data_IF_424779319165
#
_entry.id   IF_424779319165
#
_cell.length_a   1.000
_cell.length_b   1.000
_cell.length_c   1.000
_cell.angle_alpha   90.00
_cell.angle_beta   90.00
_cell.angle_gamma   90.00
#
_symmetry.space_group_name_H-M   'P 1'
#
loop_
_entity.id
_entity.type
_entity.pdbx_description
1 polymer ?
#
# COMPACT_ATOMS: atom_id res chain seq x y z
N UNK A 1 -16.10 24.56 1.32
CA UNK A 1 -15.75 23.59 1.63
C UNK A 1 -15.46 22.22 0.39
N UNK A 2 -14.45 21.34 0.89
CA UNK A 2 -14.12 20.27 0.12
C UNK A 2 -15.13 19.37 0.03
N UNK A 3 -15.35 18.58 -0.85
CA UNK A 3 -16.22 17.41 -0.84
C UNK A 3 -15.77 16.25 -0.43
N UNK A 4 -16.45 15.69 0.23
CA UNK A 4 -16.54 14.65 1.27
C UNK A 4 -15.79 13.42 0.56
N UNK A 5 -14.99 12.85 0.37
CA UNK A 5 -14.11 11.25 -0.13
C UNK A 5 -13.76 10.61 0.67
N UNK A 6 -14.29 9.26 0.50
CA UNK A 6 -14.43 8.61 1.30
C UNK A 6 -13.75 7.30 0.33
N UNK A 7 -13.15 6.33 0.86
CA UNK A 7 -12.48 4.99 0.12
C UNK A 7 -12.56 3.66 0.80
N UNK A 8 -13.02 2.67 0.38
CA UNK A 8 -12.96 1.13 0.27
C UNK A 8 -11.45 0.75 -0.54
N UNK A 9 -10.76 0.43 0.33
CA UNK A 9 -9.50 -0.21 -0.36
C UNK A 9 -9.36 -1.84 -0.30
N UNK A 10 -9.59 -2.67 -0.81
CA UNK A 10 -9.62 -4.41 -0.50
C UNK A 10 -8.69 -4.88 -1.40
N UNK A 11 -7.71 -5.61 -0.68
CA UNK A 11 -6.97 -6.51 -1.50
C UNK A 11 -7.24 -7.45 -2.02
N UNK A 12 -6.98 -7.95 -3.73
CA UNK A 12 -7.59 -9.03 -3.92
C UNK A 12 -6.51 -10.45 -3.70
N UNK A 13 -6.74 -10.60 -2.58
CA UNK A 13 -6.49 -12.32 -2.02
C UNK A 13 -7.31 -13.10 -1.54
N UNK A 14 -8.45 -13.12 -2.20
CA UNK A 14 -9.59 -13.88 -1.84
C UNK A 14 -10.68 -13.44 -2.30
N UNK A 15 -11.83 -14.20 -1.89
CA UNK A 15 -12.98 -13.83 -2.09
C UNK A 15 -13.77 -12.50 -0.82
N UNK A 16 -14.64 -11.30 -1.24
CA UNK A 16 -14.74 -10.47 -0.51
C UNK A 16 -15.67 -11.11 0.27
N UNK A 17 -15.58 -11.28 1.89
CA UNK A 17 -16.39 -11.55 3.21
C UNK A 17 -16.98 -10.49 4.00
N UNK A 18 -18.00 -10.82 4.89
CA UNK A 18 -19.26 -9.96 5.46
C UNK A 18 -18.03 -8.96 6.55
N UNK A 19 -17.15 -9.05 6.47
CA UNK A 19 -16.15 -8.16 7.47
C UNK A 19 -15.72 -6.92 6.19
N UNK A 20 -15.25 -7.31 5.26
CA UNK A 20 -14.92 -6.81 4.27
C UNK A 20 -16.01 -5.45 3.69
N UNK A 21 -17.11 -6.57 3.40
CA UNK A 21 -18.44 -5.45 3.00
C UNK A 21 -18.64 -4.48 3.93
N UNK A 22 -18.87 -5.17 5.44
CA UNK A 22 -19.33 -3.74 6.86
C UNK A 22 -18.27 -2.85 6.21
N UNK A 23 -17.05 -2.95 6.70
CA UNK A 23 -16.66 -1.52 6.42
C UNK A 23 -16.47 -0.82 4.71
N UNK A 24 -16.77 -1.47 3.98
CA UNK A 24 -17.25 -0.62 2.65
C UNK A 24 -18.36 0.08 2.97
N UNK A 25 -19.93 -0.31 3.64
CA UNK A 25 -20.72 0.69 4.04
C UNK A 25 -20.33 1.40 5.04
N UNK A 26 -19.44 1.71 6.12
CA UNK A 26 -19.66 2.70 6.77
C UNK A 26 -18.72 3.96 5.76
N UNK A 27 -17.87 3.01 4.90
CA UNK A 27 -17.70 4.22 3.98
C UNK A 27 -18.50 4.91 2.73
N UNK A 28 -19.14 3.85 2.46
CA UNK A 28 -20.40 4.27 1.86
C UNK A 28 -21.38 5.33 2.24
N UNK A 29 -22.12 4.80 3.42
CA UNK A 29 -23.03 5.66 4.48
C UNK A 29 -22.62 6.80 4.22
N UNK A 30 -21.34 7.19 4.92
CA UNK A 30 -20.30 8.35 5.26
C UNK A 30 -20.56 9.25 3.91
N UNK A 31 -20.53 8.45 2.90
CA UNK A 31 -20.03 9.34 1.94
C UNK A 31 -21.61 10.02 1.46
N UNK A 32 -22.33 9.00 0.94
CA UNK A 32 -24.19 9.29 0.93
C UNK A 32 -24.57 10.65 1.72
N UNK A 33 -24.30 10.40 3.08
CA UNK A 33 -24.99 11.29 4.24
C UNK A 33 -24.23 12.66 4.22
N UNK A 34 -22.65 12.57 3.92
CA UNK A 34 -22.42 13.84 3.78
C UNK A 34 -22.00 14.41 1.80
N UNK A 35 -23.32 14.11 1.24
CA UNK A 35 -23.67 14.44 -0.06
C UNK A 35 -21.62 14.04 -0.57
N UNK A 36 -20.94 13.44 -0.53
CA UNK A 36 -19.44 13.18 -0.92
C UNK A 36 -19.24 11.70 -1.99
N UNK A 37 -18.28 11.65 -2.56
CA UNK A 37 -18.13 10.31 -3.12
C UNK A 37 -17.52 9.08 -2.22
N UNK A 38 -17.91 7.96 -2.53
CA UNK A 38 -17.98 6.76 -2.38
C UNK A 38 -16.63 6.33 -4.09
N UNK A 39 -15.38 5.94 -2.90
CA UNK A 39 -14.49 5.62 -3.96
C UNK A 39 -13.82 4.25 -4.08
N UNK A 40 -13.92 3.42 -4.81
CA UNK A 40 -13.15 2.03 -4.83
C UNK A 40 -11.62 2.27 -5.47
N UNK A 41 -10.62 1.65 -4.49
CA UNK A 41 -9.20 1.24 -5.20
C UNK A 41 -8.82 -0.01 -4.56
N UNK A 42 -8.26 -0.60 -5.75
CA UNK A 42 -7.69 -1.88 -5.69
C UNK A 42 -6.28 -2.34 -4.97
N UNK A 43 -6.00 -2.24 -3.90
CA UNK A 43 -4.33 -2.60 -3.31
C UNK A 43 -3.78 -4.02 -3.53
N UNK A 44 -3.49 -4.23 -4.67
CA UNK A 44 -2.89 -5.28 -5.27
C UNK A 44 -1.30 -5.22 -4.63
N UNK A 45 -1.19 -4.83 -3.66
CA UNK A 45 0.18 -4.86 -3.39
C UNK A 45 0.90 -6.70 -3.27
N UNK A 46 0.11 -7.03 -2.74
CA UNK A 46 0.77 -8.97 -2.77
C UNK A 46 0.75 -9.65 -3.86
N UNK A 47 1.38 -9.34 -4.70
CA UNK A 47 1.93 -9.97 -5.60
C UNK A 47 1.71 -11.80 -5.73
N UNK A 48 2.14 -12.66 -4.47
CA UNK A 48 2.17 -13.72 -4.69
C UNK A 48 0.60 -14.33 -3.84
N UNK A 49 0.05 -13.53 -3.47
CA UNK A 49 -1.05 -13.84 -3.12
C UNK A 49 -2.57 -13.31 -4.09
N UNK A 50 -2.07 -12.62 -5.33
CA UNK A 50 -3.07 -11.85 -6.35
C UNK A 50 -4.04 -12.95 -6.79
N UNK A 51 -5.18 -13.00 -6.38
CA UNK A 51 -6.13 -13.81 -7.45
C UNK A 51 -7.37 -13.14 -7.97
N UNK A 52 -6.99 -13.72 -9.28
CA UNK A 52 -7.79 -13.09 -10.50
C UNK A 52 -9.16 -12.63 -10.24
N UNK A 53 -9.48 -11.41 -9.14
CA UNK A 53 -10.85 -11.27 -9.17
C UNK A 53 -11.19 -9.35 -8.44
N UNK A 54 -10.20 -8.78 -8.81
CA UNK A 54 -10.72 -7.39 -9.24
C UNK A 54 -12.26 -6.98 -9.45
N UNK A 55 -12.68 -7.82 -10.27
CA UNK A 55 -13.90 -7.62 -10.98
C UNK A 55 -15.44 -8.03 -10.41
N UNK A 56 -14.90 -9.25 -9.10
CA UNK A 56 -15.95 -9.95 -8.62
C UNK A 56 -16.31 -9.16 -7.71
N UNK A 57 -15.02 -7.98 -7.23
CA UNK A 57 -14.70 -7.19 -5.93
C UNK A 57 -16.20 -5.96 -6.66
N UNK A 58 -16.27 -5.41 -7.49
CA UNK A 58 -17.12 -4.72 -8.21
C UNK A 58 -18.20 -5.05 -8.23
N UNK A 59 -18.41 -6.36 -9.00
CA UNK A 59 -19.55 -7.13 -8.34
C UNK A 59 -20.80 -6.73 -7.31
N UNK A 60 -19.82 -7.73 -6.47
CA UNK A 60 -20.45 -7.85 -5.01
C UNK A 60 -20.32 -6.56 -4.49
N UNK A 61 -19.85 -5.18 -4.42
CA UNK A 61 -20.52 -4.31 -4.39
C UNK A 61 -21.54 -3.62 -4.56
N UNK A 62 -21.54 -4.18 -6.16
CA UNK A 62 -23.05 -3.53 -6.72
C UNK A 62 -24.11 -4.57 -6.43
N UNK A 63 -24.09 -5.34 -6.37
CA UNK A 63 -25.01 -6.26 -5.99
C UNK A 63 -25.33 -6.00 -4.60
N UNK A 64 -25.06 -5.66 -3.69
CA UNK A 64 -25.20 -5.51 -2.27
C UNK A 64 -25.90 -3.73 -2.60
N UNK A 65 -25.47 -3.11 -3.52
CA UNK A 65 -25.85 -1.99 -3.33
C UNK A 65 -25.30 -0.24 -3.07
N UNK A 66 -23.92 -1.10 -2.91
CA UNK A 66 -22.74 0.03 -2.67
C UNK A 66 -21.92 0.16 -3.57
N UNK A 67 -22.54 0.69 -4.58
CA UNK A 67 -21.86 1.31 -6.31
C UNK A 67 -20.91 2.37 -5.72
N UNK A 68 -19.95 2.46 -6.36
CA UNK A 68 -18.69 3.53 -6.01
C UNK A 68 -19.02 4.60 -6.96
N UNK A 69 -18.50 5.91 -6.77
CA UNK A 69 -18.68 6.93 -7.43
C UNK A 69 -17.23 6.90 -8.51
N UNK A 70 -16.20 6.54 -7.82
CA UNK A 70 -15.31 6.31 -8.44
C UNK A 70 -14.12 5.17 -8.12
N UNK A 71 -13.58 4.70 -9.60
CA UNK A 71 -12.92 3.36 -9.02
C UNK A 71 -12.15 2.70 -10.01
N UNK A 72 -11.64 1.72 -10.53
CA UNK A 72 -10.95 1.28 -11.60
C UNK A 72 -11.89 1.72 -13.07
N UNK A 73 -13.38 0.89 -12.71
CA UNK A 73 -14.15 0.88 -13.94
C UNK A 73 -14.47 2.25 -14.30
N UNK A 74 -14.43 3.15 -13.36
CA UNK A 74 -15.32 4.31 -13.28
C UNK A 74 -14.29 5.95 -12.97
N UNK A 75 -13.31 6.15 -13.86
CA UNK A 75 -12.32 7.66 -13.66
C UNK A 75 -12.91 8.58 -13.11
N UNK A 76 -12.86 9.26 -11.89
CA UNK A 76 -13.18 10.23 -11.39
C UNK A 76 -12.02 11.37 -11.61
N UNK A 77 -10.82 11.13 -12.46
CA UNK A 77 -9.82 12.21 -12.17
C UNK A 77 -8.60 12.02 -11.47
N UNK A 78 -8.52 11.35 -10.57
CA UNK A 78 -7.62 10.67 -9.72
C UNK A 78 -6.90 9.66 -9.78
N UNK A 79 -7.48 8.62 -11.08
CA UNK A 79 -6.48 7.24 -11.19
C UNK A 79 -4.71 7.36 -11.56
N UNK A 80 -4.45 6.27 -11.64
CA UNK A 80 -5.08 4.85 -11.76
C UNK A 80 -5.88 4.36 -10.05
N UNK A 81 -6.74 3.71 -10.25
CA UNK A 81 -6.95 3.20 -8.83
C UNK A 81 -6.83 1.74 -8.45
N UNK A 82 -5.88 1.05 -8.93
CA UNK A 82 -5.39 -0.03 -8.99
C UNK A 82 -3.83 0.01 -8.20
N UNK A 83 -3.46 0.02 -7.08
CA UNK A 83 -2.08 0.31 -6.81
C UNK A 83 -0.73 -0.47 -7.59
N UNK A 84 -0.82 -1.25 -7.91
CA UNK A 84 0.18 -1.84 -9.04
C UNK A 84 -0.02 -0.97 -10.30
N UNK A 85 -0.79 -0.15 -10.80
CA UNK A 85 -0.48 0.49 -11.81
C UNK A 85 -0.56 2.06 -11.50
N UNK A 86 -0.87 2.37 -10.45
CA UNK A 86 -0.39 3.86 -9.82
C UNK A 86 0.95 3.48 -9.28
N UNK A 87 1.72 2.37 -9.22
CA UNK A 87 3.21 2.49 -8.71
C UNK A 87 3.63 2.63 -9.83
N UNK A 88 3.30 2.61 -10.79
CA UNK A 88 3.79 2.74 -12.59
C UNK A 88 4.20 3.94 -12.43
N UNK A 89 3.31 5.13 -12.20
CA UNK A 89 3.40 6.54 -12.45
C UNK A 89 4.84 7.49 -11.35
N UNK A 90 5.20 6.54 -10.48
CA UNK A 90 6.32 6.31 -9.84
C UNK A 90 5.78 7.63 -8.38
N UNK A 91 4.55 7.60 -8.41
CA UNK A 91 4.33 8.79 -7.19
C UNK A 91 4.76 7.83 -5.96
N UNK A 92 4.70 6.95 -5.26
CA UNK A 92 5.11 6.59 -4.09
C UNK A 92 6.86 6.34 -4.15
N UNK A 93 7.66 6.19 -5.18
CA UNK A 93 8.66 6.26 -4.92
C UNK A 93 9.14 7.60 -4.75
N UNK A 94 9.00 9.02 -5.44
CA UNK A 94 8.63 10.50 -5.32
C UNK A 94 8.63 10.86 -4.23
N UNK A 95 7.25 10.33 -3.30
CA UNK A 95 7.24 10.60 -1.56
C UNK A 95 8.44 9.81 -1.28
N UNK A 96 9.10 8.23 -1.31
CA UNK A 96 9.92 8.03 -0.62
C UNK A 96 10.60 8.52 -0.54
N UNK A 97 11.37 9.09 -1.75
CA UNK A 97 12.73 10.01 -1.56
C UNK A 97 12.35 11.20 -0.95
N UNK A 98 11.54 11.99 -0.94
CA UNK A 98 11.18 12.71 -0.50
C UNK A 98 11.67 12.71 0.88
N UNK A 99 11.04 11.38 1.63
CA UNK A 99 11.21 11.32 3.68
C UNK A 99 12.62 10.88 3.51
N UNK A 100 13.64 10.47 2.48
CA UNK A 100 15.03 10.45 2.68
C UNK A 100 15.78 11.56 2.75
N UNK A 101 15.23 12.47 2.15
CA UNK A 101 15.84 13.78 2.18
C UNK A 101 15.59 14.24 3.48
N UNK A 102 14.55 14.06 3.98
CA UNK A 102 13.87 14.80 5.49
C UNK A 102 14.65 14.24 6.70
N UNK A 103 15.30 13.01 5.94
CA UNK A 103 16.59 12.21 7.06
C UNK A 103 15.10 11.29 8.14
N UNK A 104 13.82 11.33 7.65
CA UNK A 104 12.81 10.27 8.01
C UNK A 104 12.66 9.06 7.80
N UNK A 105 13.82 8.85 6.40
CA UNK A 105 13.80 7.34 6.02
C UNK A 105 15.30 7.27 5.13
N UNK A 106 15.86 6.11 4.71
CA UNK A 106 16.88 5.65 4.37
C UNK A 106 16.95 4.50 3.45
N UNK A 107 18.04 4.52 2.64
CA UNK A 107 17.86 3.24 1.43
C UNK A 107 18.82 2.24 2.69
N UNK A 108 17.88 0.77 2.39
CA UNK A 108 18.48 -0.33 2.81
C UNK A 108 19.21 -1.44 1.73
N UNK A 109 19.88 -1.92 1.70
CA UNK A 109 20.16 -3.25 0.53
C UNK A 109 20.19 -4.02 1.00
N UNK A 110 19.88 -4.80 2.19
CA UNK A 110 19.97 -5.91 3.03
C UNK A 110 18.93 -7.11 1.94
N UNK A 111 19.44 -8.00 1.57
CA UNK A 111 19.38 -9.20 0.84
C UNK A 111 18.60 -9.92 1.85
N UNK A 112 17.78 -10.94 1.35
CA UNK A 112 16.85 -11.80 1.91
C UNK A 112 17.69 -12.70 2.60
N UNK A 113 18.82 -13.44 2.13
CA UNK A 113 19.90 -14.07 3.08
C UNK A 113 20.19 -13.10 4.26
N UNK A 114 20.52 -11.98 4.18
CA UNK A 114 21.29 -11.41 5.52
C UNK A 114 19.73 -11.10 6.33
N UNK A 115 18.57 -10.77 5.58
CA UNK A 115 17.05 -10.29 6.92
C UNK A 115 16.84 -11.81 7.52
N UNK A 116 17.13 -13.06 6.92
CA UNK A 116 17.07 -14.25 7.96
C UNK A 116 18.29 -14.75 8.84
N UNK A 117 18.98 -13.93 9.02
CA UNK A 117 20.15 -13.81 10.21
C UNK A 117 19.80 -13.23 10.93
N UNK A 118 19.00 -12.17 11.29
CA UNK A 118 18.66 -11.23 12.41
C UNK A 118 17.74 -11.87 13.30
N UNK A 119 18.06 -11.46 14.56
CA UNK A 119 17.33 -12.14 16.13
C UNK A 119 15.69 -11.67 16.06
N UNK A 120 15.01 -12.79 16.36
CA UNK A 120 14.27 -12.39 16.53
C UNK A 120 13.59 -12.99 17.98
N UNK A 121 12.74 -11.62 18.15
CA UNK A 121 12.33 -11.57 19.76
C UNK A 121 10.98 -11.92 19.79
N UNK A 122 10.43 -12.24 21.12
CA UNK A 122 9.11 -13.10 21.26
C UNK A 122 8.18 -12.03 21.98
N UNK A 123 7.53 -11.10 21.03
CA UNK A 123 6.76 -10.10 22.08
C UNK A 123 4.97 -10.82 21.91
N UNK A 124 4.44 -11.09 22.78
CA UNK A 124 2.89 -11.85 22.68
C UNK A 124 2.82 -12.95 22.55
N UNK A 125 3.94 -13.51 22.69
CA UNK A 125 3.60 -15.18 22.41
C UNK A 125 4.16 -15.25 20.43
N UNK A 126 4.43 -14.17 20.05
CA UNK A 126 4.80 -14.37 18.53
C UNK A 126 6.20 -14.03 18.29
N UNK A 127 6.81 -14.93 17.85
CA UNK A 127 8.00 -14.29 16.79
C UNK A 127 8.36 -13.41 15.79
N UNK A 128 8.71 -11.83 16.58
CA UNK A 128 8.85 -10.44 15.62
C UNK A 128 10.46 -10.23 15.65
N UNK A 129 10.41 -10.30 13.77
CA UNK A 129 12.12 -10.19 13.31
C UNK A 129 12.30 -8.50 13.67
N UNK A 130 13.27 -8.32 14.37
CA UNK A 130 13.91 -7.31 14.81
C UNK A 130 14.73 -6.55 14.12
N UNK A 131 14.53 -5.88 13.00
CA UNK A 131 15.01 -5.16 12.08
C UNK A 131 16.78 -4.22 12.69
N UNK A 132 17.92 -4.43 12.27
CA UNK A 132 19.07 -4.09 13.15
C UNK A 132 19.21 -2.96 12.68
N UNK A 133 18.44 -1.97 12.09
CA UNK A 133 18.80 -0.78 11.12
C UNK A 133 20.60 -0.88 10.53
N UNK A 134 21.14 -1.48 9.78
CA UNK A 134 21.89 -1.82 9.58
C UNK A 134 22.67 -0.75 8.55
N UNK A 135 21.54 -0.53 7.45
CA UNK A 135 21.37 0.26 6.32
C UNK A 135 21.61 2.03 6.71
N UNK A 136 21.29 1.94 7.96
CA UNK A 136 21.31 3.71 8.47
C UNK A 136 21.85 4.03 9.08
N UNK A 137 22.95 3.53 9.09
CA UNK A 137 24.69 3.69 9.35
C UNK A 137 25.67 3.90 8.18
N UNK A 138 24.99 3.74 7.03
CA UNK A 138 25.94 3.94 5.81
C UNK A 138 26.32 5.33 5.25
N UNK A 139 27.51 5.06 5.32
CA UNK A 139 27.73 7.06 4.98
C UNK A 139 27.26 7.32 3.13
N UNK A 140 27.01 8.73 3.03
CA UNK A 140 25.86 8.96 1.61
C UNK A 140 26.87 8.63 0.58
N UNK A 141 28.04 8.32 0.29
CA UNK A 141 28.85 7.46 -0.86
C UNK A 141 28.73 6.28 -1.02
N UNK A 142 28.58 5.89 -0.07
CA UNK A 142 27.94 4.21 -0.20
C UNK A 142 26.83 3.95 -0.52
N UNK A 143 26.08 4.77 -0.15
CA UNK A 143 24.42 4.85 -0.69
C UNK A 143 24.34 4.78 -1.39
N UNK A 144 25.33 6.29 -2.54
CA UNK A 144 25.37 6.48 -3.90
C UNK A 144 25.69 5.20 -4.78
N UNK A 145 27.22 4.79 -4.16
CA UNK A 145 27.92 3.97 -4.53
C UNK A 145 27.17 2.93 -4.89
N UNK A 146 26.45 2.65 -3.80
CA UNK A 146 25.13 1.00 -4.10
C UNK A 146 24.05 1.58 -5.07
N UNK A 147 23.51 2.76 -4.94
CA UNK A 147 22.70 3.08 -6.17
C UNK A 147 23.54 3.40 -7.80
N UNK A 148 24.22 3.42 -7.94
CA UNK A 148 24.92 3.67 -9.34
C UNK A 148 25.34 2.31 -9.79
N UNK A 149 25.98 1.37 -9.26
CA UNK A 149 26.06 0.16 -8.84
C UNK A 149 24.73 -0.82 -9.26
N UNK A 150 23.62 -0.25 -9.26
CA UNK A 150 22.07 -0.58 -9.22
C UNK A 150 21.54 -2.03 -8.71
N UNK A 151 22.38 -1.99 -7.37
CA UNK A 151 21.97 -2.63 -6.31
C UNK A 151 20.46 -2.43 -5.94
N UNK A 152 19.91 -3.71 -5.69
CA UNK A 152 18.00 -3.85 -5.38
C UNK A 152 18.45 -3.08 -3.75
N UNK A 153 16.91 -2.43 -3.38
CA UNK A 153 17.09 -1.79 -2.58
C UNK A 153 15.60 -1.27 -2.16
N UNK A 154 15.10 -1.56 -0.56
CA UNK A 154 13.91 -0.54 -0.15
C UNK A 154 14.07 0.54 0.32
N UNK A 155 13.45 1.30 0.71
CA UNK A 155 13.43 2.47 1.35
C UNK A 155 12.75 1.97 2.18
N UNK A 156 13.22 2.39 4.02
CA UNK A 156 13.21 2.13 5.06
C UNK A 156 12.33 3.36 6.13
N UNK A 157 11.46 3.30 6.75
CA UNK A 157 11.02 4.27 7.57
C UNK A 157 12.08 4.59 8.70
N UNK A 158 12.41 5.70 9.39
CA UNK A 158 13.54 5.35 10.59
C UNK A 158 12.51 6.17 11.80
N UNK A 159 11.84 4.85 12.33
CA UNK A 159 11.33 4.76 13.24
C UNK A 159 11.95 3.98 14.64
#
# INVERSE_FOLDING_TARGET
MSKVRTRFAPSPTGRMHVGNLRSALYEFLIAKHEGGDFMLRIEDTDQERFVEGAVDIIYTLAETGLVHDEGPDKDGGYGPYVQSERMKTGIYMKYAKELVEKGEAYYCFCDKERLSTLKTEVVEGKEIMIYDKHCLSLSKEEVEANLAAGKPFVIRQNI
#
